data_IF_066331256085
#
_entry.id   IF_066331256085
#
_cell.length_a   1.000
_cell.length_b   1.000
_cell.length_c   1.000
_cell.angle_alpha   90.00
_cell.angle_beta   90.00
_cell.angle_gamma   90.00
#
_symmetry.space_group_name_H-M   'P 1'
#
loop_
_entity.id
_entity.type
_entity.pdbx_description
1 polymer ?
#
# COMPACT_ATOMS: atom_id res chain seq x y z
N UNK A 1 -8.72 24.42 -0.13
CA UNK A 1 -8.35 23.52 -0.98
C UNK A 1 -6.98 22.55 -0.36
N UNK A 2 -6.90 21.28 -0.43
CA UNK A 2 -6.48 20.61 0.07
C UNK A 2 -5.07 19.89 -0.77
N UNK A 3 -4.65 20.25 -1.27
CA UNK A 3 -3.13 20.11 -2.00
C UNK A 3 -2.25 19.59 -0.84
N UNK A 4 -1.38 18.59 -1.31
CA UNK A 4 -0.50 18.52 -0.02
C UNK A 4 1.04 17.95 -0.87
N UNK A 5 2.02 17.83 -0.14
CA UNK A 5 3.27 17.58 -0.39
C UNK A 5 3.28 16.00 0.04
N UNK A 6 4.22 15.07 -1.12
CA UNK A 6 3.86 13.56 -0.26
C UNK A 6 5.58 13.69 0.35
N UNK A 7 5.91 14.31 0.99
CA UNK A 7 6.61 14.17 1.91
C UNK A 7 7.26 13.60 3.41
N UNK A 8 5.13 13.56 4.04
CA UNK A 8 4.97 12.79 4.89
C UNK A 8 4.11 11.99 5.05
N UNK A 9 4.03 10.74 4.09
CA UNK A 9 3.37 9.76 4.68
C UNK A 9 3.52 9.00 5.11
N UNK A 10 3.11 8.35 6.04
CA UNK A 10 3.15 7.31 7.08
C UNK A 10 2.19 5.51 6.74
N UNK A 11 3.28 5.02 7.14
CA UNK A 11 3.27 3.81 6.30
C UNK A 11 3.66 2.48 7.57
N UNK A 12 2.85 1.80 8.12
CA UNK A 12 2.70 0.90 8.91
C UNK A 12 2.29 -1.00 8.51
N UNK A 13 3.36 -1.62 8.60
CA UNK A 13 3.07 -3.15 7.79
C UNK A 13 2.85 -3.86 9.19
N UNK A 14 1.55 -4.61 9.60
CA UNK A 14 1.64 -5.30 10.68
C UNK A 14 2.44 -5.01 11.66
N UNK A 15 1.86 -3.73 12.21
CA UNK A 15 2.19 -2.82 13.47
C UNK A 15 3.31 -2.85 13.50
N UNK A 16 4.28 -2.70 12.12
CA UNK A 16 5.56 -2.31 12.38
C UNK A 16 5.76 -1.02 11.33
N UNK A 17 6.32 -0.06 12.09
CA UNK A 17 5.70 1.76 11.17
C UNK A 17 7.17 1.72 10.62
N UNK A 18 7.34 1.55 9.36
CA UNK A 18 8.20 1.79 8.10
C UNK A 18 8.34 2.91 7.48
N UNK A 19 7.80 4.01 8.22
CA UNK A 19 7.64 5.65 7.61
C UNK A 19 8.79 6.29 6.87
N UNK A 20 9.66 5.96 7.96
CA UNK A 20 10.96 6.54 7.56
C UNK A 20 11.92 6.02 6.29
N UNK A 21 11.56 5.07 5.93
CA UNK A 21 12.07 4.42 5.28
C UNK A 21 11.81 4.04 3.90
N UNK A 22 10.53 4.85 3.66
CA UNK A 22 9.20 4.34 2.57
C UNK A 22 9.66 6.12 1.69
N UNK A 23 10.46 5.71 0.37
CA UNK A 23 10.44 6.67 -0.85
C UNK A 23 9.80 6.98 -1.38
N UNK A 24 8.77 5.88 -1.73
CA UNK A 24 7.24 6.87 -2.24
C UNK A 24 6.59 5.74 -1.91
N UNK A 25 5.39 5.74 -1.85
CA UNK A 25 3.76 5.26 -1.54
C UNK A 25 2.86 5.45 -3.24
N UNK A 26 2.41 4.00 -3.58
CA UNK A 26 0.86 4.69 -4.40
C UNK A 26 0.02 4.01 -4.39
N UNK A 27 -1.26 3.91 -4.09
CA UNK A 27 -2.60 3.53 -3.95
C UNK A 27 -3.29 3.16 -4.83
N UNK A 28 -3.48 2.40 -5.24
CA UNK A 28 -4.19 2.44 -6.34
C UNK A 28 -5.55 1.29 -6.41
N UNK A 29 -7.00 2.08 -6.34
CA UNK A 29 -8.13 1.66 -5.93
C UNK A 29 -8.69 1.42 -7.43
N UNK A 30 -9.11 -0.24 -7.50
CA UNK A 30 -9.55 -0.40 -9.05
C UNK A 30 -10.61 -1.41 -8.26
N UNK A 31 -11.99 -2.18 -9.33
CA UNK A 31 -12.76 -3.49 -9.06
C UNK A 31 -12.55 -3.60 -10.62
N UNK A 32 -13.43 -5.16 -10.57
CA UNK A 32 -13.33 -5.73 -11.79
C UNK A 32 -15.21 -5.21 -12.38
N UNK A 33 -15.34 -4.40 -13.81
CA UNK A 33 -16.08 -4.12 -14.68
C UNK A 33 -16.96 -5.67 -15.43
N UNK A 34 -18.16 -5.86 -14.39
CA UNK A 34 -18.35 -6.76 -15.61
C UNK A 34 -19.65 -6.29 -16.54
N UNK A 35 -19.38 -6.66 -17.60
CA UNK A 35 -20.14 -6.47 -18.97
C UNK A 35 -21.68 -7.01 -18.80
N UNK A 36 -22.68 -6.49 -18.95
CA UNK A 36 -24.27 -6.72 -18.46
C UNK A 36 -24.91 -6.11 -20.08
N UNK A 37 -23.72 -5.98 -20.91
CA UNK A 37 -24.81 -5.39 -22.25
C UNK A 37 -25.52 -6.12 -22.75
N UNK A 38 -27.01 -6.00 -23.19
CA UNK A 38 -27.97 -7.15 -23.57
C UNK A 38 -28.62 -6.80 -25.27
N UNK A 39 -29.64 -7.91 -25.10
CA UNK A 39 -30.02 -7.22 -27.14
C UNK A 39 -30.86 -5.89 -26.81
N UNK A 40 -30.98 -5.27 -27.19
CA UNK A 40 -31.72 -3.83 -27.69
C UNK A 40 -31.25 -2.46 -27.19
N UNK A 41 -29.86 -2.85 -26.33
CA UNK A 41 -28.57 -1.63 -25.56
C UNK A 41 -28.49 -0.99 -27.37
N UNK A 42 -28.12 0.36 -26.58
CA UNK A 42 -27.70 0.86 -27.93
C UNK A 42 -25.91 1.50 -26.98
N UNK A 43 -25.63 0.71 -26.31
CA UNK A 43 -24.45 1.41 -25.56
C UNK A 43 -23.76 -0.46 -24.80
N UNK A 44 -22.56 -0.21 -24.58
CA UNK A 44 -22.24 -1.39 -23.56
C UNK A 44 -22.69 -0.41 -22.07
N UNK A 45 -22.61 -1.89 -21.53
CA UNK A 45 -23.15 -1.59 -20.17
C UNK A 45 -22.23 -2.51 -19.02
N UNK A 46 -21.79 -1.78 -17.71
CA UNK A 46 -20.82 -2.50 -17.34
C UNK A 46 -21.27 -2.61 -15.49
N UNK A 47 -21.59 -3.66 -14.80
CA UNK A 47 -21.61 -2.98 -12.93
C UNK A 47 -20.45 -3.14 -12.69
N UNK A 48 -20.41 -3.28 -11.22
CA UNK A 48 -19.00 -3.41 -10.34
C UNK A 48 -18.44 -4.72 -9.62
N UNK A 49 -17.47 -5.23 -10.26
CA UNK A 49 -17.52 -6.87 -9.91
C UNK A 49 -16.75 -6.75 -8.44
N UNK A 50 -15.47 -7.44 -8.67
CA UNK A 50 -14.79 -7.56 -7.24
C UNK A 50 -13.74 -6.36 -7.27
N UNK A 51 -13.22 -6.16 -6.28
CA UNK A 51 -12.50 -4.86 -5.63
C UNK A 51 -10.95 -5.22 -6.08
N UNK A 52 -9.98 -5.30 -6.68
CA UNK A 52 -8.83 -5.79 -7.38
C UNK A 52 -7.80 -4.25 -6.89
N UNK A 53 -7.35 -3.78 -5.86
CA UNK A 53 -6.45 -2.92 -5.57
C UNK A 53 -5.31 -3.35 -5.28
N UNK A 54 -4.04 -2.38 -5.40
CA UNK A 54 -2.60 -2.76 -5.41
C UNK A 54 -2.46 -1.53 -4.49
N UNK A 55 -1.11 -2.14 -3.97
CA UNK A 55 -0.31 -0.88 -3.51
C UNK A 55 1.13 -0.63 -3.66
N UNK A 56 1.37 -0.21 -3.54
CA UNK A 56 3.10 -0.01 -4.21
C UNK A 56 4.05 0.82 -3.82
N UNK A 57 4.84 0.06 -2.85
CA UNK A 57 5.54 0.93 -1.57
C UNK A 57 7.13 0.73 -2.54
N UNK A 58 7.89 1.63 -2.37
CA UNK A 58 9.14 2.09 -2.43
C UNK A 58 10.31 1.88 -1.23
N UNK A 59 10.89 1.31 -0.58
CA UNK A 59 11.64 1.10 0.62
C UNK A 59 13.60 1.58 0.28
N UNK A 60 13.69 2.28 1.19
CA UNK A 60 15.30 2.12 1.51
C UNK A 60 15.87 0.50 2.71
N UNK A 61 16.19 -0.17 2.09
CA UNK A 61 16.42 -1.28 2.93
C UNK A 61 17.21 -1.24 3.98
N UNK A 62 16.80 -1.88 4.95
CA UNK A 62 17.47 -1.90 6.71
C UNK A 62 17.14 -2.89 7.06
N UNK A 63 18.72 -3.38 7.80
CA UNK A 63 18.49 -4.96 8.06
C UNK A 63 18.79 -4.99 9.45
N UNK A 64 17.71 -4.31 10.48
CA UNK A 64 17.68 -4.07 11.89
C UNK A 64 17.37 -4.93 12.07
N UNK A 65 17.30 -5.95 13.13
CA UNK A 65 16.44 -6.95 13.95
C UNK A 65 15.04 -6.99 13.97
N UNK A 66 15.09 -5.71 14.40
CA UNK A 66 13.36 -5.26 15.32
C UNK A 66 13.07 -3.88 15.29
N UNK A 67 12.07 -3.51 15.19
CA UNK A 67 12.01 -2.27 15.56
C UNK A 67 11.04 -1.67 14.40
N UNK A 68 11.05 0.15 14.75
CA UNK A 68 10.49 1.17 13.67
C UNK A 68 11.83 0.95 12.30
N UNK A 69 10.96 1.04 11.29
CA UNK A 69 11.82 0.83 10.36
C UNK A 69 12.51 -0.41 9.85
N UNK A 70 12.67 -1.69 10.51
CA UNK A 70 13.50 -2.54 10.57
C UNK A 70 12.42 -3.15 8.88
N UNK A 71 12.95 -2.93 7.64
CA UNK A 71 12.02 -3.24 6.54
C UNK A 71 12.40 -4.58 6.30
N UNK A 72 13.44 -5.14 6.21
CA UNK A 72 14.14 -6.33 5.67
C UNK A 72 13.05 -7.66 7.47
N UNK A 73 13.39 -7.20 7.89
CA UNK A 73 12.63 -8.01 9.21
C UNK A 73 11.34 -7.70 9.19
N UNK A 74 10.45 -6.88 9.31
CA UNK A 74 8.79 -6.85 9.21
C UNK A 74 8.69 -7.49 7.94
N UNK A 75 9.12 -7.91 6.52
CA UNK A 75 8.68 -8.26 5.59
C UNK A 75 8.84 -9.84 5.47
N UNK A 76 9.87 -10.27 5.97
CA UNK A 76 10.15 -11.75 6.39
C UNK A 76 9.60 -12.61 7.63
N UNK A 77 9.32 -11.61 8.65
CA UNK A 77 8.26 -11.54 9.45
C UNK A 77 6.29 -12.06 8.84
N UNK A 78 6.23 -11.44 8.00
CA UNK A 78 5.38 -11.43 6.65
C UNK A 78 5.23 -12.29 5.86
N UNK A 79 6.12 -12.64 5.57
CA UNK A 79 6.70 -13.38 4.44
C UNK A 79 5.36 -14.72 4.02
N UNK A 80 4.54 -14.92 2.83
CA UNK A 80 3.96 -15.66 2.70
C UNK A 80 2.41 -15.46 3.81
N UNK A 81 1.98 -14.26 4.32
CA UNK A 81 1.08 -14.87 5.09
C UNK A 81 0.54 -13.16 4.49
N UNK A 82 -0.92 -12.97 5.43
CA UNK A 82 -1.89 -11.98 4.55
C UNK A 82 -1.61 -11.42 6.20
N UNK A 83 -1.32 -9.79 6.23
CA UNK A 83 -0.93 -8.86 7.41
C UNK A 83 -1.45 -7.65 7.15
N UNK A 84 -1.94 -6.56 7.71
CA UNK A 84 -2.78 -5.56 7.72
C UNK A 84 -1.62 -4.20 7.37
N UNK A 85 -1.97 -3.75 6.41
CA UNK A 85 -1.35 -2.29 5.72
C UNK A 85 -1.86 -1.44 6.22
N UNK A 86 -1.63 -0.13 6.75
CA UNK A 86 -2.16 1.13 6.86
C UNK A 86 -1.31 2.11 6.48
N UNK A 87 -1.95 2.96 5.69
CA UNK A 87 -1.49 4.48 4.85
C UNK A 87 -1.52 5.49 5.35
N UNK A 88 -1.18 6.75 5.63
CA UNK A 88 -1.83 8.24 5.38
C UNK A 88 -1.30 8.78 5.23
N UNK A 89 -1.53 9.97 4.35
CA UNK A 89 -0.97 11.42 3.32
C UNK A 89 -0.05 12.16 4.62
N UNK A 90 -0.40 12.69 5.73
CA UNK A 90 1.00 13.06 6.92
C UNK A 90 0.59 12.44 7.61
N UNK A 91 1.64 12.72 8.91
CA UNK A 91 1.68 12.27 10.48
C UNK A 91 0.43 13.19 10.92
N UNK A 92 -0.49 14.07 10.92
CA UNK A 92 -1.12 14.49 11.47
C UNK A 92 -2.49 13.97 11.80
N UNK A 93 -3.52 14.11 12.78
CA UNK A 93 -4.67 13.23 13.36
C UNK A 93 -5.52 12.61 11.76
N UNK A 94 -6.11 11.76 11.86
CA UNK A 94 -7.04 10.91 10.89
C UNK A 94 -8.17 12.10 11.11
N UNK A 95 -8.09 12.69 9.75
CA UNK A 95 -9.67 13.57 9.34
C UNK A 95 -9.64 13.48 7.50
N UNK A 96 -11.47 14.64 7.80
CA UNK A 96 -10.99 14.37 6.55
C UNK A 96 -11.13 14.67 5.37
N UNK A 97 -9.64 15.56 5.57
CA UNK A 97 -8.49 16.28 4.69
C UNK A 97 -7.56 15.11 5.20
N UNK A 98 -7.16 14.46 6.16
CA UNK A 98 -6.48 13.49 6.07
C UNK A 98 -7.00 12.19 6.66
N UNK A 99 -7.36 11.26 4.94
CA UNK A 99 -7.84 9.80 5.30
C UNK A 99 -6.77 8.74 5.62
N UNK A 100 -6.94 7.92 6.70
CA UNK A 100 -6.45 6.70 6.85
C UNK A 100 -6.68 5.55 5.71
N UNK A 101 -5.72 5.06 5.45
CA UNK A 101 -6.32 3.46 4.44
C UNK A 101 -5.72 2.43 5.15
N UNK A 102 -6.79 1.50 5.16
CA UNK A 102 -6.23 -0.15 5.78
C UNK A 102 -7.12 -0.75 4.55
N UNK A 103 -6.18 -1.78 4.80
CA UNK A 103 -6.34 -3.13 3.73
C UNK A 103 -5.50 -4.05 4.66
N UNK A 104 -5.77 -5.49 3.82
CA UNK A 104 -4.94 -6.84 4.15
C UNK A 104 -4.51 -6.76 3.25
N UNK A 105 -2.77 -7.38 2.82
CA UNK A 105 -2.11 -7.85 2.08
C UNK A 105 -1.26 -8.75 1.86
N UNK A 106 -1.30 -9.61 0.96
CA UNK A 106 -0.30 -10.90 0.88
C UNK A 106 0.97 -10.35 0.34
N UNK A 107 2.27 -10.66 1.62
CA UNK A 107 3.29 -10.26 1.20
C UNK A 107 3.71 -11.73 0.46
N UNK A 108 3.98 -11.30 -0.72
CA UNK A 108 4.65 -12.62 -1.73
C UNK A 108 5.84 -12.18 -2.46
N UNK A 109 6.81 -11.31 -2.34
CA UNK A 109 8.25 -10.94 -2.56
C UNK A 109 8.58 -9.73 -1.99
N UNK A 110 10.26 -10.33 -1.63
CA UNK A 110 10.72 -9.26 -1.29
C UNK A 110 12.04 -9.37 -2.42
N UNK A 111 12.93 -8.08 -2.23
CA UNK A 111 14.18 -7.58 -2.41
C UNK A 111 14.73 -7.35 -1.53
N UNK A 112 15.44 -8.47 -0.97
CA UNK A 112 16.62 -8.07 0.48
C UNK A 112 17.60 -7.51 -0.20
N UNK A 113 18.50 -7.78 -0.84
CA UNK A 113 19.38 -7.26 -1.82
C UNK A 113 19.38 -7.07 -2.69
N UNK A 114 20.03 -5.39 -3.05
CA UNK A 114 19.63 -5.12 -4.39
C UNK A 114 20.79 -3.67 -4.03
N UNK A 115 21.19 -3.26 -5.11
CA UNK A 115 22.26 -2.30 -5.65
C UNK A 115 23.90 -2.75 -6.06
N UNK A 116 24.25 -1.77 -6.76
CA UNK A 116 25.66 -2.02 -7.18
C UNK A 116 26.71 -1.46 -6.71
N UNK A 117 27.91 -1.24 -6.41
CA UNK A 117 28.99 -0.79 -5.83
C UNK A 117 28.61 0.83 -5.85
N UNK A 118 28.46 1.51 -4.65
CA UNK A 118 28.17 3.06 -4.18
C UNK A 118 27.09 3.42 -4.05
N UNK A 119 25.79 2.38 -4.44
CA UNK A 119 24.31 2.64 -4.40
C UNK A 119 23.74 2.20 -3.20
N UNK A 120 22.30 3.08 -2.53
CA UNK A 120 22.03 2.39 -1.49
C UNK A 120 20.87 1.38 -1.69
N UNK A 121 20.71 0.40 -1.11
CA UNK A 121 19.91 -0.85 -1.30
C UNK A 121 18.42 -0.63 -1.17
N UNK A 122 18.07 -0.59 -2.30
CA UNK A 122 16.29 -0.54 -2.35
C UNK A 122 15.31 -1.40 -2.57
N UNK A 123 14.32 -1.64 -2.28
CA UNK A 123 13.12 -2.39 -3.04
C UNK A 123 12.17 -1.50 -3.43
N UNK A 124 11.47 -1.91 -4.11
CA UNK A 124 10.01 -1.73 -4.46
C UNK A 124 9.04 -3.15 -4.45
N UNK A 125 8.22 -2.94 -4.14
CA UNK A 125 7.14 -3.68 -3.65
C UNK A 125 5.62 -3.60 -4.08
N UNK A 126 5.08 -4.05 -5.02
CA UNK A 126 3.01 -4.01 -5.14
C UNK A 126 2.79 -5.25 -4.08
N UNK A 127 2.18 -4.71 -3.41
CA UNK A 127 1.31 -5.32 -2.44
C UNK A 127 0.25 -5.79 -3.20
N UNK A 128 -0.50 -6.94 -3.37
CA UNK A 128 -2.08 -7.38 -3.58
C UNK A 128 -3.01 -7.15 -2.73
N UNK A 129 -3.99 -6.31 -2.41
CA UNK A 129 -5.27 -6.29 -1.64
C UNK A 129 -5.76 -7.55 -1.40
N UNK A 130 -5.64 -8.00 0.10
CA UNK A 130 -6.81 -9.12 -0.08
C UNK A 130 -8.35 -8.62 0.48
N UNK A 131 -8.40 -7.28 0.40
CA UNK A 131 -9.15 -6.96 1.20
C UNK A 131 -9.78 -5.70 0.58
N UNK A 132 -11.20 -5.26 0.62
CA UNK A 132 -11.44 -3.47 -0.23
C UNK A 132 -10.60 -2.38 1.29
N UNK A 133 -9.99 -1.92 0.36
CA UNK A 133 -9.23 -0.73 0.91
C UNK A 133 -10.53 0.23 2.04
N UNK A 134 -10.45 -0.11 3.03
CA UNK A 134 -11.48 0.87 4.24
C UNK A 134 -10.84 2.29 4.33
N UNK A 135 -11.70 3.09 3.77
CA UNK A 135 -11.07 4.95 4.13
C UNK A 135 -11.60 5.23 5.68
N UNK A 136 -10.88 5.53 6.18
CA UNK A 136 -11.45 6.23 7.58
C UNK A 136 -11.04 7.86 7.81
N UNK A 137 -12.05 8.41 7.98
CA UNK A 137 -11.74 10.32 8.46
C UNK A 137 -11.79 10.88 9.29
N UNK A 138 -12.60 10.06 10.72
CA UNK A 138 -12.69 10.13 12.08
C UNK A 138 -11.22 9.54 12.75
N UNK A 139 -10.74 10.31 13.46
CA UNK A 139 -9.77 9.58 14.41
C UNK A 139 -10.26 8.07 15.42
#
# INVERSE_FOLDING_TARGET
MAIFLSNGVEVTLNSVVLSDHVTSATINRSFDELEVTAMGDTAHKFVKGLEASTITLDFLNDNAASGAGAVRAALQAAWGTTVTLILRQTSAATSTTNPLYTTTVLVNNTTDINGAVGDIGTQSITFTCNSPIVITTAP
#
